data_IF_728811121313
#
_entry.id   IF_728811121313
#
_cell.length_a   1.000
_cell.length_b   1.000
_cell.length_c   1.000
_cell.angle_alpha   90.00
_cell.angle_beta   90.00
_cell.angle_gamma   90.00
#
_symmetry.space_group_name_H-M   'P 1'
#
loop_
_entity.id
_entity.type
_entity.pdbx_description
1 polymer ?
#
# COMPACT_ATOMS: atom_id res chain seq x y z
N UNK A 1 14.37 0.36 1.53
CA UNK A 1 13.27 -0.43 1.53
C UNK A 1 13.26 -1.90 1.96
N UNK A 2 13.21 -2.09 3.45
CA UNK A 2 13.08 -3.42 3.77
C UNK A 2 11.96 -4.39 3.36
N UNK A 3 11.72 -5.35 3.88
CA UNK A 3 10.40 -6.34 4.04
C UNK A 3 9.32 -5.66 4.69
N UNK A 4 9.45 -4.67 6.04
CA UNK A 4 8.78 -4.38 6.93
C UNK A 4 7.78 -2.63 6.21
N UNK A 5 8.43 -2.48 5.41
CA UNK A 5 8.11 -1.36 4.32
C UNK A 5 7.04 -1.75 3.23
N UNK A 6 7.14 -2.95 2.95
CA UNK A 6 6.13 -3.75 1.82
C UNK A 6 5.27 -4.50 2.56
N UNK A 7 5.19 -4.69 4.29
CA UNK A 7 4.24 -5.03 5.10
C UNK A 7 3.05 -4.03 5.01
N UNK A 8 3.75 -3.04 5.78
CA UNK A 8 3.10 -1.96 6.35
C UNK A 8 2.11 -1.26 5.41
N UNK A 9 3.05 -0.96 3.41
CA UNK A 9 2.30 -0.51 2.60
C UNK A 9 1.04 -1.44 1.76
N UNK A 10 1.27 -2.57 2.02
CA UNK A 10 0.41 -3.52 1.56
C UNK A 10 -1.08 -3.30 2.50
N UNK A 11 -0.72 -3.48 3.83
CA UNK A 11 -1.88 -3.54 5.04
C UNK A 11 -2.61 -2.34 4.74
N UNK A 12 -1.60 -1.42 4.78
CA UNK A 12 -2.46 0.25 4.73
C UNK A 12 -3.12 -0.30 3.62
N UNK A 13 -2.92 -0.04 2.45
CA UNK A 13 -3.90 0.16 1.33
C UNK A 13 -4.91 -0.92 0.97
N UNK A 14 -4.71 -2.10 1.58
CA UNK A 14 -6.27 -2.97 1.47
C UNK A 14 -7.51 -2.46 2.44
N UNK A 15 -6.97 -1.80 3.83
CA UNK A 15 -7.43 -0.80 4.43
C UNK A 15 -7.87 0.21 4.06
N UNK A 16 -7.04 1.03 3.61
CA UNK A 16 -7.57 2.36 3.04
C UNK A 16 -8.57 2.42 1.55
N UNK A 17 -8.23 0.80 0.77
CA UNK A 17 -9.44 0.55 -0.16
C UNK A 17 -10.75 0.13 0.64
N UNK A 18 -10.92 -0.21 2.02
CA UNK A 18 -12.19 -0.75 2.18
C UNK A 18 -12.66 0.70 3.57
N UNK A 19 -11.96 1.30 3.86
CA UNK A 19 -12.25 2.28 4.61
C UNK A 19 -11.44 3.49 3.92
N UNK A 20 -12.07 4.47 3.11
CA UNK A 20 -11.06 5.69 3.04
C UNK A 20 -10.63 6.46 4.33
N UNK A 21 -11.21 6.42 5.50
CA UNK A 21 -10.94 7.91 6.50
C UNK A 21 -9.73 6.70 7.30
N UNK A 22 -9.17 5.15 6.72
CA UNK A 22 -8.45 4.70 7.52
C UNK A 22 -6.91 5.36 7.56
N UNK A 23 -6.76 6.55 7.34
CA UNK A 23 -5.33 6.74 6.94
C UNK A 23 -5.61 8.44 7.38
N UNK A 24 -7.13 9.02 7.59
CA UNK A 24 -7.02 10.37 8.40
C UNK A 24 -6.11 10.67 9.70
N UNK A 25 -5.64 11.68 9.74
CA UNK A 25 -4.59 12.07 10.70
C UNK A 25 -3.05 11.33 10.65
N UNK A 26 -2.83 10.55 9.71
CA UNK A 26 -1.26 10.10 9.23
C UNK A 26 -0.84 10.27 8.27
N UNK A 27 -0.83 11.55 7.46
CA UNK A 27 -0.29 11.87 6.42
C UNK A 27 1.26 11.25 6.00
N UNK A 28 1.76 11.11 6.76
CA UNK A 28 3.37 10.78 6.57
C UNK A 28 3.33 9.07 5.86
N UNK A 29 2.15 8.38 6.69
CA UNK A 29 2.12 6.92 6.41
C UNK A 29 1.27 6.47 5.16
N UNK A 30 0.35 7.78 4.64
CA UNK A 30 -0.07 7.88 3.38
C UNK A 30 0.82 7.69 2.10
N UNK A 31 1.91 8.87 2.75
CA UNK A 31 3.43 8.95 1.56
C UNK A 31 4.43 7.90 1.57
N UNK A 32 4.44 6.99 2.85
CA UNK A 32 5.30 6.16 2.56
C UNK A 32 4.14 4.95 1.64
N UNK A 33 3.11 4.85 2.26
CA UNK A 33 2.39 3.45 1.23
C UNK A 33 2.37 3.88 -0.52
N UNK A 34 2.37 5.16 -0.68
CA UNK A 34 2.55 5.77 -2.12
C UNK A 34 3.84 5.61 -2.47
N UNK A 35 4.62 5.83 -1.65
CA UNK A 35 6.15 5.98 -1.82
C UNK A 35 6.87 4.13 -2.14
N UNK A 36 6.32 3.34 -1.49
CA UNK A 36 6.43 1.76 -1.71
C UNK A 36 5.73 1.41 -2.85
N UNK A 37 4.58 2.00 -2.83
CA UNK A 37 4.13 0.75 -4.42
C UNK A 37 4.67 1.99 -5.56
N UNK A 38 5.32 3.36 -5.49
CA UNK A 38 5.44 3.57 -6.61
C UNK A 38 6.97 2.92 -7.06
N UNK A 39 7.76 1.96 -6.29
CA UNK A 39 8.71 1.09 -6.69
C UNK A 39 8.32 0.16 -8.23
N UNK A 40 9.11 0.58 -9.11
CA UNK A 40 9.00 -0.10 -10.72
C UNK A 40 8.17 -1.51 -10.67
N UNK A 41 9.01 -2.45 -9.40
CA UNK A 41 9.05 -3.93 -9.30
C UNK A 41 7.68 -4.10 -8.51
N UNK A 42 6.95 -3.47 -7.65
CA UNK A 42 5.94 -3.26 -6.75
C UNK A 42 5.00 -2.93 -7.42
N UNK A 43 5.20 -2.06 -8.32
CA UNK A 43 3.85 -1.16 -9.33
C UNK A 43 3.81 -2.50 -10.45
N UNK A 44 4.47 -2.73 -10.95
CA UNK A 44 4.29 -4.24 -11.91
C UNK A 44 4.02 -4.96 -11.32
N UNK A 45 4.22 -5.33 -10.15
CA UNK A 45 3.19 -6.63 -9.14
C UNK A 45 1.90 -6.51 -8.89
N UNK A 46 1.33 -5.25 -8.74
CA UNK A 46 0.31 -4.72 -8.46
C UNK A 46 -0.40 -4.52 -9.96
N UNK A 47 0.15 -4.31 -10.49
CA UNK A 47 -1.12 -4.13 -11.80
C UNK A 47 -1.13 -5.50 -12.84
N UNK A 48 -0.22 -6.37 -12.03
CA UNK A 48 -0.18 -7.85 -12.97
C UNK A 48 -0.81 -9.30 -11.60
N UNK A 49 -0.99 -8.94 -10.15
CA UNK A 49 -1.19 -9.86 -9.28
C UNK A 49 -3.05 -10.25 -9.67
N UNK A 50 -4.10 -11.79 -9.18
CA UNK A 50 -4.80 -11.84 -9.34
C UNK A 50 -5.51 -11.02 -8.43
N UNK A 51 -6.64 -10.25 -8.82
CA UNK A 51 -8.00 -9.46 -7.82
C UNK A 51 -8.23 -10.43 -6.86
N UNK A 52 -7.99 -10.37 -5.54
CA UNK A 52 -8.76 -11.04 -4.65
C UNK A 52 -9.60 -10.69 -3.31
N UNK A 53 -10.49 -11.30 -2.94
CA UNK A 53 -11.27 -10.40 -2.03
C UNK A 53 -9.90 -10.73 -0.50
N UNK A 54 -9.39 -11.03 -0.15
CA UNK A 54 -8.60 -10.88 0.89
C UNK A 54 -7.33 -11.64 0.05
#
# INVERSE_FOLDING_TARGET
MTWVDVFIAEHVSDMYAKVPEFLDGFPEVKAHMEKVQSNPKIKKWIDSRPKTNF
#
